data_IF_873661225123
#
_entry.id   IF_873661225123
#
_cell.length_a   1.000
_cell.length_b   1.000
_cell.length_c   1.000
_cell.angle_alpha   90.00
_cell.angle_beta   90.00
_cell.angle_gamma   90.00
#
_symmetry.space_group_name_H-M   'P 1'
#
loop_
_entity.id
_entity.type
_entity.pdbx_description
1 polymer ?
#
# COMPACT_ATOMS: atom_id res chain seq x y z
N UNK A 1 -28.23 -17.75 16.55
CA UNK A 1 -29.30 -16.59 16.51
C UNK A 1 -28.10 -15.27 16.61
N UNK A 2 -27.63 -14.76 15.67
CA UNK A 2 -27.04 -13.64 15.58
C UNK A 2 -28.15 -12.35 15.81
N UNK A 3 -28.03 -11.68 16.58
CA UNK A 3 -28.90 -10.24 16.81
C UNK A 3 -28.46 -9.07 15.87
N UNK A 4 -29.66 -8.33 15.76
CA UNK A 4 -29.14 -7.47 14.82
C UNK A 4 -27.39 -6.74 15.18
N UNK A 5 -26.92 -6.02 14.58
CA UNK A 5 -25.72 -5.57 14.61
C UNK A 5 -25.85 -3.81 14.78
N UNK A 6 -25.43 -3.81 16.31
CA UNK A 6 -25.81 -2.27 16.58
C UNK A 6 -24.67 -1.42 15.88
N UNK A 7 -24.13 -1.79 14.88
CA UNK A 7 -23.48 -1.04 14.27
C UNK A 7 -23.68 -0.36 12.89
N UNK A 8 -24.22 0.47 12.76
CA UNK A 8 -25.47 0.92 11.32
C UNK A 8 -24.37 0.75 10.17
N UNK A 9 -23.33 0.40 10.37
CA UNK A 9 -22.22 -0.11 8.88
C UNK A 9 -22.69 -1.69 8.98
N UNK A 10 -22.49 -2.28 9.86
CA UNK A 10 -22.79 -3.77 9.96
C UNK A 10 -24.40 -3.94 9.38
N UNK A 11 -25.40 -2.97 9.90
CA UNK A 11 -27.03 -3.69 9.03
C UNK A 11 -26.99 -2.79 7.99
N UNK A 12 -26.03 -1.83 7.49
CA UNK A 12 -26.28 -1.35 5.63
C UNK A 12 -25.01 -2.42 5.27
N UNK A 13 -24.39 -2.88 5.47
CA UNK A 13 -24.08 -4.35 5.21
C UNK A 13 -24.76 -5.96 4.50
N UNK A 14 -25.36 -5.91 5.82
CA UNK A 14 -26.25 -7.03 5.79
C UNK A 14 -27.54 -6.46 4.45
N UNK A 15 -27.67 -5.32 4.50
CA UNK A 15 -29.02 -4.81 3.55
C UNK A 15 -28.29 -5.04 1.95
N UNK A 16 -27.20 -4.44 2.06
CA UNK A 16 -26.30 -4.35 0.57
C UNK A 16 -26.09 -5.70 0.00
N UNK A 17 -25.99 -6.66 1.17
CA UNK A 17 -25.94 -8.06 0.58
C UNK A 17 -27.19 -9.00 0.01
N UNK A 18 -28.24 -8.56 0.92
CA UNK A 18 -29.59 -8.75 0.75
C UNK A 18 -30.02 -8.07 -0.68
N UNK A 19 -29.72 -7.06 -1.11
CA UNK A 19 -30.25 -6.42 -2.08
C UNK A 19 -29.27 -6.52 -3.32
N UNK A 20 -28.13 -8.10 -3.37
CA UNK A 20 -27.87 -7.89 -4.10
C UNK A 20 -27.91 -8.23 -5.72
N UNK A 21 -28.00 -7.75 -6.88
CA UNK A 21 -28.72 -8.32 -8.08
C UNK A 21 -28.86 -9.67 -8.55
N UNK A 22 -27.46 -10.53 -7.91
CA UNK A 22 -26.83 -11.88 -7.91
C UNK A 22 -27.11 -12.45 -6.71
N UNK A 23 -27.99 -12.78 -6.28
CA UNK A 23 -27.96 -13.79 -5.06
C UNK A 23 -26.99 -14.85 -4.62
N UNK A 24 -27.18 -16.04 -5.40
CA UNK A 24 -26.31 -17.26 -6.48
C UNK A 24 -25.02 -16.80 -6.23
N UNK A 25 -24.27 -15.63 -6.83
CA UNK A 25 -22.85 -15.34 -6.81
C UNK A 25 -22.74 -14.82 -5.42
N UNK A 26 -23.40 -14.04 -4.27
CA UNK A 26 -22.96 -13.61 -3.28
C UNK A 26 -23.38 -15.27 -2.46
N UNK A 27 -24.09 -16.26 -2.25
CA UNK A 27 -24.23 -17.19 -2.02
C UNK A 27 -22.99 -18.26 -2.12
N UNK A 28 -22.50 -18.26 -3.17
CA UNK A 28 -21.40 -19.10 -3.38
C UNK A 28 -19.80 -18.07 -2.75
N UNK A 29 -20.40 -16.78 -2.84
CA UNK A 29 -18.76 -16.60 -2.02
C UNK A 29 -19.07 -16.63 -0.87
N UNK A 30 -20.11 -16.64 -0.13
CA UNK A 30 -20.23 -16.33 1.35
C UNK A 30 -20.17 -18.27 1.87
N UNK A 31 -20.14 -19.19 1.11
CA UNK A 31 -19.57 -20.53 1.26
C UNK A 31 -18.21 -20.85 1.81
N UNK A 32 -17.39 -19.38 0.75
CA UNK A 32 -15.84 -19.39 0.98
C UNK A 32 -15.42 -19.65 3.19
N UNK A 33 -14.66 -20.53 3.89
CA UNK A 33 -14.32 -20.38 5.21
C UNK A 33 -13.86 -19.20 5.14
N UNK A 34 -12.64 -18.31 4.76
CA UNK A 34 -12.15 -17.24 5.32
C UNK A 34 -13.00 -16.24 4.79
N UNK A 35 -14.35 -15.83 3.85
CA UNK A 35 -14.78 -15.35 3.60
C UNK A 35 -15.76 -15.27 4.85
N UNK A 36 -16.59 -16.75 5.56
CA UNK A 36 -17.12 -16.38 6.75
C UNK A 36 -16.43 -15.94 8.56
N UNK A 37 -15.67 -16.07 8.28
CA UNK A 37 -14.52 -16.16 9.17
C UNK A 37 -13.92 -14.35 9.49
N UNK A 38 -13.86 -13.29 7.98
CA UNK A 38 -14.26 -11.99 7.47
C UNK A 38 -15.46 -11.82 8.55
N UNK A 39 -16.71 -12.27 8.08
CA UNK A 39 -18.14 -11.69 8.18
C UNK A 39 -17.84 -11.94 9.95
N UNK A 40 -17.88 -12.81 10.49
CA UNK A 40 -17.86 -13.67 11.89
C UNK A 40 -16.37 -12.51 12.24
N UNK A 41 -15.58 -12.07 12.41
CA UNK A 41 -14.72 -11.22 13.06
C UNK A 41 -15.71 -9.80 13.04
N UNK A 42 -16.39 -9.46 11.70
CA UNK A 42 -17.14 -8.15 11.49
C UNK A 42 -17.89 -8.01 12.63
N UNK A 43 -19.05 -9.46 12.78
CA UNK A 43 -19.94 -9.40 13.36
C UNK A 43 -19.91 -9.36 14.86
N UNK A 44 -18.62 -9.80 15.60
CA UNK A 44 -17.98 -10.27 16.86
C UNK A 44 -17.47 -8.78 17.51
N UNK A 45 -17.17 -7.59 16.01
CA UNK A 45 -16.39 -6.71 16.22
C UNK A 45 -14.71 -6.79 16.75
N UNK A 46 -14.67 -8.33 16.17
CA UNK A 46 -12.76 -8.61 16.34
C UNK A 46 -12.08 -7.91 14.89
N UNK A 47 -12.55 -7.59 14.20
CA UNK A 47 -12.61 -6.73 12.82
C UNK A 47 -13.66 -5.67 12.74
N UNK A 48 -12.53 -4.61 12.70
CA UNK A 48 -13.62 -2.91 13.31
C UNK A 48 -14.18 -3.00 11.17
N UNK A 49 -15.00 -2.26 11.70
CA UNK A 49 -15.39 -2.04 10.05
C UNK A 49 -14.89 -0.92 9.27
N UNK A 50 -13.93 -0.65 9.68
CA UNK A 50 -13.30 0.61 9.09
C UNK A 50 -12.57 -0.17 7.80
N UNK A 51 -11.70 0.83 7.49
CA UNK A 51 -10.85 0.46 6.50
C UNK A 51 -9.56 -0.33 6.78
N UNK A 52 -8.76 0.27 8.10
CA UNK A 52 -7.85 -0.41 8.36
C UNK A 52 -8.04 -1.80 9.01
N UNK A 53 -9.48 -1.76 9.67
CA UNK A 53 -10.11 -3.51 10.27
C UNK A 53 -9.86 -4.11 8.93
N UNK A 54 -10.21 -3.54 7.85
CA UNK A 54 -10.16 -5.03 6.69
C UNK A 54 -8.51 -4.76 6.26
N UNK A 55 -7.48 -4.08 6.33
CA UNK A 55 -6.07 -4.14 6.11
C UNK A 55 -5.17 -4.74 6.91
N UNK A 56 -5.71 -5.33 8.23
CA UNK A 56 -5.38 -6.06 9.28
C UNK A 56 -5.37 -7.34 8.58
N UNK A 57 -6.55 -7.90 7.91
CA UNK A 57 -6.55 -9.45 7.35
C UNK A 57 -6.31 -8.86 5.76
N UNK A 58 -5.06 -9.04 5.03
CA UNK A 58 -5.27 -8.52 3.57
C UNK A 58 -5.84 -9.89 2.86
N UNK A 59 -7.04 -9.70 1.97
CA UNK A 59 -7.74 -10.60 1.29
C UNK A 59 -8.43 -10.27 0.05
N UNK A 60 -8.25 -11.25 -0.95
CA UNK A 60 -9.33 -10.65 -2.02
C UNK A 60 -11.06 -10.64 -1.19
N UNK A 61 -11.37 -11.26 -0.31
CA UNK A 61 -12.34 -11.63 0.41
C UNK A 61 -12.45 -9.93 1.12
N UNK A 62 -11.49 -9.24 1.75
CA UNK A 62 -11.33 -8.27 2.28
C UNK A 62 -11.73 -7.10 1.35
N UNK A 63 -10.97 -6.69 0.46
CA UNK A 63 -11.05 -5.94 -0.44
C UNK A 63 -12.49 -5.92 -1.12
N UNK A 64 -12.97 -7.45 -1.85
CA UNK A 64 -14.53 -7.15 -2.41
C UNK A 64 -15.15 -6.64 -1.33
N UNK A 65 -15.21 -6.75 -0.26
CA UNK A 65 -15.90 -6.35 1.10
C UNK A 65 -15.84 -5.21 0.70
N UNK A 66 -14.81 -4.87 0.85
CA UNK A 66 -14.07 -2.96 1.03
C UNK A 66 -15.36 -2.17 -0.15
N UNK A 67 -14.95 -2.75 -1.31
CA UNK A 67 -15.59 -2.24 -2.57
C UNK A 67 -17.36 -2.14 -2.65
N UNK A 68 -17.39 -3.04 -1.97
CA UNK A 68 -19.13 -3.49 -1.78
C UNK A 68 -19.44 -2.07 -0.58
N UNK A 69 -18.45 -2.16 0.52
CA UNK A 69 -19.27 -1.08 1.50
C UNK A 69 -18.81 0.33 0.77
N UNK A 70 -17.87 0.66 0.08
CA UNK A 70 -17.28 2.25 -0.63
C UNK A 70 -18.86 2.50 -1.20
N UNK A 71 -19.21 1.47 -2.58
CA UNK A 71 -19.96 1.13 -3.40
C UNK A 71 -21.67 1.66 -2.92
N UNK A 72 -21.68 1.25 -1.22
CA UNK A 72 -23.44 1.28 -0.80
C UNK A 72 -22.86 2.72 0.69
N UNK A 73 -21.85 3.60 0.39
CA UNK A 73 -21.36 4.39 0.97
C UNK A 73 -21.75 4.32 2.82
N UNK A 74 -20.76 3.07 2.81
CA UNK A 74 -21.00 2.63 4.37
C UNK A 74 -19.14 2.59 4.55
N UNK A 75 -18.26 3.31 3.75
CA UNK A 75 -17.59 3.43 4.08
C UNK A 75 -16.61 4.62 2.92
N UNK A 76 -15.88 5.37 3.11
CA UNK A 76 -15.56 6.61 1.88
C UNK A 76 -14.32 5.91 1.16
N UNK A 77 -14.26 6.53 -0.42
CA UNK A 77 -13.74 6.31 -1.03
C UNK A 77 -12.06 6.09 -0.45
N UNK A 78 -12.00 4.72 -0.57
CA UNK A 78 -10.38 4.93 -0.03
C UNK A 78 -9.17 5.02 -1.81
N UNK A 79 -8.13 5.46 -1.60
CA UNK A 79 -7.14 4.94 -2.84
C UNK A 79 -6.56 3.60 -2.04
N UNK A 80 -6.57 2.51 -3.18
CA UNK A 80 -6.41 1.40 -2.58
C UNK A 80 -4.64 0.99 -2.52
N UNK A 81 -3.95 2.18 -3.03
CA UNK A 81 -1.96 1.80 -3.73
C UNK A 81 -1.73 2.33 -2.61
N UNK A 82 -2.27 3.71 -2.28
CA UNK A 82 -1.37 4.25 -0.85
C UNK A 82 -1.34 3.56 -0.05
N UNK A 83 -2.08 3.00 1.26
CA UNK A 83 -1.49 2.45 2.48
C UNK A 83 -0.67 1.26 2.23
N UNK A 84 -0.94 0.22 0.70
CA UNK A 84 0.07 -0.69 0.31
C UNK A 84 1.23 -0.43 -0.06
N UNK A 85 1.69 1.03 -0.39
CA UNK A 85 2.67 1.48 -0.65
C UNK A 85 3.36 2.26 0.13
N UNK A 86 2.77 2.38 1.65
CA UNK A 86 2.99 3.02 2.83
C UNK A 86 3.40 1.75 3.47
N UNK A 87 3.04 0.84 3.75
CA UNK A 87 3.77 -0.40 3.76
C UNK A 87 4.73 -0.78 3.09
N UNK A 88 4.56 -1.11 1.66
CA UNK A 88 5.83 -1.46 1.06
C UNK A 88 7.05 -0.29 1.45
N UNK A 89 6.97 1.07 1.38
CA UNK A 89 8.72 1.58 1.99
C UNK A 89 8.85 1.08 3.15
N UNK A 90 8.04 0.50 4.50
CA UNK A 90 8.56 0.65 5.74
C UNK A 90 9.25 -1.45 5.35
N UNK A 91 8.31 -2.33 4.99
CA UNK A 91 9.07 -3.45 4.39
C UNK A 91 10.27 -3.48 3.97
N UNK A 92 9.99 -2.30 2.52
CA UNK A 92 11.47 -2.25 1.99
C UNK A 92 12.90 -1.23 2.44
N UNK A 93 12.64 -0.82 3.96
CA UNK A 93 13.91 -0.20 4.55
C UNK A 93 13.92 -0.26 5.52
N UNK A 94 13.34 -1.72 6.00
CA UNK A 94 13.52 -2.45 7.38
C UNK A 94 14.38 -3.12 7.85
N UNK A 95 15.29 -3.52 6.86
CA UNK A 95 16.29 -4.58 7.42
C UNK A 95 17.50 -3.71 6.75
N UNK A 96 17.63 -1.97 6.32
CA UNK A 96 18.77 -1.63 5.80
C UNK A 96 19.19 -1.12 6.69
N UNK A 97 21.20 -0.93 6.57
CA UNK A 97 21.57 -0.10 7.68
C UNK A 97 21.11 1.22 7.52
N UNK A 98 21.61 2.48 8.33
CA UNK A 98 20.90 3.35 8.80
C UNK A 98 20.93 4.55 7.49
N UNK A 99 22.65 4.54 7.31
CA UNK A 99 23.28 5.39 6.59
C UNK A 99 22.17 4.67 4.44
N UNK A 100 21.65 4.03 4.85
CA UNK A 100 20.94 3.70 3.47
C UNK A 100 19.98 4.38 3.84
N UNK A 101 18.58 3.89 4.50
CA UNK A 101 17.49 3.43 5.06
C UNK A 101 17.09 5.16 5.43
N UNK A 102 17.57 5.79 5.96
CA UNK A 102 17.22 6.82 7.04
C UNK A 102 17.38 8.22 5.26
N UNK A 103 18.35 8.23 4.11
CA UNK A 103 18.30 9.12 2.91
C UNK A 103 16.85 8.29 2.17
N UNK A 104 16.77 7.20 1.99
CA UNK A 104 16.14 6.78 0.91
C UNK A 104 14.17 6.89 1.69
N UNK A 105 14.35 6.60 2.75
CA UNK A 105 12.86 6.77 3.55
C UNK A 105 12.57 8.29 3.51
N UNK A 106 13.96 9.70 3.54
CA UNK A 106 13.47 10.55 3.44
C UNK A 106 12.84 10.75 1.73
N UNK A 107 13.63 10.60 0.90
CA UNK A 107 13.44 10.96 -0.70
C UNK A 107 11.85 10.06 -0.86
N UNK A 108 11.57 8.74 -0.04
CA UNK A 108 10.29 7.92 -0.33
C UNK A 108 8.93 8.67 0.40
N UNK A 109 9.43 9.62 1.83
CA UNK A 109 8.42 10.18 2.07
C UNK A 109 8.02 11.50 1.38
N UNK A 110 8.71 12.58 1.27
CA UNK A 110 8.83 13.76 0.76
C UNK A 110 8.62 14.13 -0.70
N UNK A 111 9.13 13.19 -1.68
CA UNK A 111 9.40 13.39 -3.11
C UNK A 111 7.92 12.37 -3.27
N UNK A 112 7.88 11.11 -3.10
CA UNK A 112 7.17 9.84 -3.62
C UNK A 112 5.67 10.14 -2.76
N UNK A 113 5.64 10.38 -0.98
CA UNK A 113 4.23 10.02 -0.79
C UNK A 113 3.33 11.35 -0.81
N UNK A 114 3.95 12.10 -0.83
CA UNK A 114 3.30 13.28 -0.54
C UNK A 114 2.70 13.66 -1.85
N UNK A 115 3.45 13.36 -2.89
CA UNK A 115 2.59 13.31 -4.15
C UNK A 115 1.55 12.66 -4.44
N UNK A 116 1.56 11.35 -3.79
CA UNK A 116 0.91 10.11 -4.24
C UNK A 116 -0.23 10.61 -3.41
N UNK A 117 -0.09 10.89 -1.95
CA UNK A 117 -1.20 11.20 -1.49
C UNK A 117 -2.07 12.47 -1.89
N UNK A 118 -1.73 13.32 -2.57
CA UNK A 118 -2.50 15.12 -3.06
C UNK A 118 -3.23 13.90 -4.60
N UNK A 119 -2.61 13.03 -5.22
CA UNK A 119 -3.50 12.26 -6.39
C UNK A 119 -4.36 11.97 -5.61
N UNK A 120 -4.58 11.01 -4.64
CA UNK A 120 -5.82 10.47 -3.93
C UNK A 120 -6.34 11.09 -3.12
N UNK A 121 -5.97 12.34 -2.68
CA UNK A 121 -6.83 13.07 -1.87
C UNK A 121 -7.98 13.95 -2.93
N UNK A 122 -7.53 13.83 -4.19
CA UNK A 122 -8.07 14.03 -5.73
C UNK A 122 -8.60 13.52 -6.32
N UNK A 123 -8.75 12.26 -5.98
CA UNK A 123 -9.70 10.92 -6.07
C UNK A 123 -9.08 10.63 -7.50
N UNK A 124 -7.60 10.74 -7.90
CA UNK A 124 -7.08 9.86 -9.29
C UNK A 124 -6.35 8.79 -8.88
N UNK A 125 -6.32 8.10 -10.03
CA UNK A 125 -5.74 6.61 -9.99
C UNK A 125 -4.25 6.62 -9.35
N UNK A 126 -3.74 6.48 -8.60
CA UNK A 126 -2.67 6.56 -7.73
C UNK A 126 -1.77 5.36 -8.62
N UNK A 127 -1.88 4.31 -9.11
CA UNK A 127 -1.42 2.99 -9.48
C UNK A 127 -0.27 3.68 -10.40
N UNK A 128 0.00 4.55 -11.45
CA UNK A 128 1.15 4.76 -12.00
C UNK A 128 2.23 5.64 -11.22
N UNK A 129 1.33 6.44 -10.37
CA UNK A 129 2.52 7.28 -9.32
C UNK A 129 3.48 6.33 -8.54
N UNK A 130 2.64 5.01 -8.12
CA UNK A 130 3.05 4.33 -7.28
C UNK A 130 4.13 3.10 -7.69
N UNK A 131 3.64 3.07 -9.11
CA UNK A 131 4.78 1.74 -9.59
C UNK A 131 6.11 2.57 -10.03
N UNK A 132 6.09 4.17 -10.56
CA UNK A 132 7.31 4.84 -10.58
C UNK A 132 8.55 5.17 -9.56
N UNK A 133 7.45 5.39 -8.48
CA UNK A 133 8.17 5.69 -6.99
C UNK A 133 8.83 4.63 -6.43
N UNK A 134 8.30 3.10 -6.66
CA UNK A 134 8.81 1.77 -6.30
C UNK A 134 10.11 1.58 -7.01
N UNK A 135 9.98 1.88 -8.26
CA UNK A 135 11.36 1.65 -9.20
C UNK A 135 12.30 2.89 -8.85
N UNK A 136 12.01 3.64 -8.56
CA UNK A 136 12.56 5.14 -8.01
C UNK A 136 13.44 4.86 -6.70
N UNK A 137 12.73 4.54 -5.85
CA UNK A 137 13.32 4.17 -4.70
C UNK A 137 13.86 2.90 -4.55
N UNK A 138 13.42 1.76 -5.07
CA UNK A 138 14.67 0.50 -5.55
C UNK A 138 15.33 0.99 -6.01
N UNK A 139 16.09 1.58 -7.09
CA UNK A 139 17.38 2.11 -7.35
C UNK A 139 17.85 2.78 -6.80
N UNK A 140 17.41 3.88 -5.91
CA UNK A 140 17.98 4.95 -5.13
C UNK A 140 18.80 3.84 -4.24
N UNK A 141 17.90 3.03 -3.29
CA UNK A 141 18.10 1.84 -2.33
C UNK A 141 19.45 0.72 -2.83
N UNK A 142 19.54 0.87 -4.02
CA UNK A 142 20.78 -0.21 -4.62
C UNK A 142 21.76 0.70 -4.87
N UNK A 143 21.67 2.31 -5.33
CA UNK A 143 22.87 3.02 -5.60
C UNK A 143 23.34 2.89 -4.08
N UNK A 144 22.77 3.27 -3.01
CA UNK A 144 23.22 3.73 -1.36
C UNK A 144 23.72 2.61 -0.82
N UNK A 145 23.42 1.41 -1.37
CA UNK A 145 24.29 0.44 -0.96
C UNK A 145 25.25 -0.36 -1.23
N UNK A 146 25.63 0.64 -2.73
CA UNK A 146 26.64 0.19 -3.58
C UNK A 146 27.75 0.80 -2.90
N UNK A 147 27.20 2.43 -2.94
CA UNK A 147 28.57 3.24 -2.54
C UNK A 147 28.47 2.77 -1.27
N UNK A 148 28.02 2.27 -0.33
CA UNK A 148 28.37 2.07 1.19
C UNK A 148 29.36 0.59 1.33
N UNK A 149 28.91 -0.25 0.35
CA UNK A 149 29.74 -1.29 0.19
C UNK A 149 30.61 -1.80 -0.37
N UNK A 150 31.32 -0.53 -1.36
CA UNK A 150 32.30 -0.66 -2.24
C UNK A 150 33.07 0.73 -1.89
N UNK A 151 32.65 1.57 -0.72
CA UNK A 151 33.62 2.88 -0.91
C UNK A 151 33.10 3.08 0.83
N UNK A 152 32.37 2.69 1.58
CA UNK A 152 32.21 2.68 2.81
C UNK A 152 31.57 4.60 2.93
N UNK A 153 31.57 4.80 1.97
CA UNK A 153 30.48 6.13 1.44
C UNK A 153 29.39 6.45 1.88
N UNK A 154 28.65 7.33 2.45
CA UNK A 154 27.40 7.42 2.80
C UNK A 154 27.13 8.68 1.44
N UNK A 155 25.81 8.79 1.17
CA UNK A 155 25.34 9.93 0.04
C UNK A 155 25.87 11.41 0.84
N UNK A 156 26.53 11.97 1.67
CA UNK A 156 26.62 12.99 2.25
C UNK A 156 28.45 13.11 1.53
N UNK A 157 29.01 12.09 1.34
CA UNK A 157 29.97 11.99 0.86
C UNK A 157 30.65 11.78 -0.35
N UNK A 158 29.33 11.37 -0.60
CA UNK A 158 29.30 10.79 -2.20
C UNK A 158 29.97 11.56 -3.54
N UNK A 159 30.50 11.85 -4.40
CA UNK A 159 31.56 12.32 -5.40
C UNK A 159 30.74 11.83 -6.60
N UNK A 160 31.01 12.87 -7.45
CA UNK A 160 30.30 13.11 -9.05
C UNK A 160 30.58 11.57 -9.58
N UNK A 161 31.96 11.22 -9.46
CA UNK A 161 32.72 9.58 -9.94
C UNK A 161 32.22 8.62 -9.75
N UNK A 162 31.60 8.90 -8.04
CA UNK A 162 31.02 7.35 -7.32
C UNK A 162 29.50 7.49 -8.65
N UNK A 163 28.88 8.35 -8.83
CA UNK A 163 27.57 8.64 -9.89
C UNK A 163 27.87 8.09 -11.08
N UNK A 164 28.83 8.73 -11.81
CA UNK A 164 29.40 8.19 -12.94
C UNK A 164 29.68 6.93 -13.22
N UNK A 165 29.92 6.30 -12.34
CA UNK A 165 30.42 5.10 -12.23
C UNK A 165 29.55 4.01 -12.21
N UNK A 166 28.30 4.40 -11.16
CA UNK A 166 27.26 3.73 -10.64
C UNK A 166 26.25 3.90 -12.25
N UNK A 167 26.11 5.06 -12.73
CA UNK A 167 25.18 5.14 -13.82
C UNK A 167 26.16 4.42 -15.48
N UNK A 168 27.31 3.93 -14.85
CA UNK A 168 28.01 3.39 -16.56
C UNK A 168 27.89 2.07 -16.66
N UNK A 169 27.65 1.69 -15.29
CA UNK A 169 27.96 -0.19 -15.11
C UNK A 169 27.21 -1.08 -15.19
N UNK A 170 26.24 -0.51 -15.53
CA UNK A 170 24.50 -0.99 -15.84
C UNK A 170 23.06 -0.71 -16.27
N UNK A 171 22.24 -1.48 -16.04
CA UNK A 171 20.86 -1.27 -16.89
C UNK A 171 20.46 0.37 -16.96
N UNK A 172 19.68 0.71 -17.89
CA UNK A 172 19.42 2.44 -17.96
C UNK A 172 18.55 2.49 -17.10
N UNK A 173 17.83 1.68 -16.13
CA UNK A 173 17.22 2.00 -14.59
C UNK A 173 18.05 2.64 -13.88
N UNK A 174 19.22 2.35 -14.11
CA UNK A 174 20.23 2.93 -13.18
C UNK A 174 20.18 4.92 -13.00
N UNK A 175 19.98 5.39 -13.78
CA UNK A 175 19.15 6.87 -14.30
C UNK A 175 18.39 7.29 -13.50
N UNK A 176 17.43 6.64 -12.77
CA UNK A 176 16.80 7.09 -12.53
C UNK A 176 17.24 7.99 -10.62
N UNK A 177 17.88 7.07 -10.04
CA UNK A 177 18.95 7.95 -9.33
C UNK A 177 18.56 9.25 -9.33
N UNK A 178 18.96 9.88 -10.26
CA UNK A 178 18.58 11.01 -10.40
C UNK A 178 17.24 11.98 -9.90
N UNK A 179 16.37 11.87 -9.78
CA UNK A 179 15.26 12.36 -8.95
C UNK A 179 15.81 12.16 -7.26
N UNK A 180 16.63 11.52 -7.21
CA UNK A 180 17.23 11.43 -5.66
C UNK A 180 18.02 12.44 -5.32
N UNK A 181 18.99 12.55 -6.30
CA UNK A 181 19.96 13.47 -6.25
C UNK A 181 19.91 14.92 -6.51
#
# INVERSE_FOLDING_TARGET
>A
MGGPPSDPILSGLVDALCAAKRPESTMIWKRSPKVQELLKGLGTGAIAATHEGLDALPSRAAEHLRTLMEYHGLLPPRDRWLPRFEQWIDDKLIDLPTEVARPARHFATWHHLRRIRAIADAGGDTQPSVRSAKQEITETVKFLSWLRSTYGRTIETCTQHDVDQWIATGPTTRYTIRTFL
#
